data_IF_363189301448
#
_entry.id   IF_363189301448
#
_cell.length_a   1.000
_cell.length_b   1.000
_cell.length_c   1.000
_cell.angle_alpha   90.00
_cell.angle_beta   90.00
_cell.angle_gamma   90.00
#
_symmetry.space_group_name_H-M   'P 1'
#
loop_
_entity.id
_entity.type
_entity.pdbx_description
1 polymer ?
#
# COMPACT_ATOMS: atom_id res chain seq x y z
N UNK A 1 21.96 1.56 34.00
CA UNK A 1 21.31 2.49 35.36
C UNK A 1 19.89 3.01 34.16
N UNK A 2 18.41 3.11 35.14
CA UNK A 2 17.67 3.39 33.98
C UNK A 2 16.83 4.60 34.83
N UNK A 3 17.16 5.93 34.10
CA UNK A 3 15.90 7.13 34.62
C UNK A 3 14.73 7.20 33.67
N UNK A 4 13.95 7.31 34.30
CA UNK A 4 12.51 7.73 33.54
C UNK A 4 11.91 8.92 34.08
N UNK A 5 11.58 10.00 32.81
CA UNK A 5 10.91 11.17 33.66
C UNK A 5 9.24 11.30 32.76
N UNK A 6 9.20 11.69 32.96
CA UNK A 6 7.34 12.16 32.80
C UNK A 6 6.75 13.22 33.52
N UNK A 7 5.64 13.60 32.69
CA UNK A 7 4.41 14.72 32.90
C UNK A 7 3.45 14.48 32.03
N UNK A 8 2.40 14.56 32.87
CA UNK A 8 0.66 14.13 32.44
C UNK A 8 -0.19 15.47 32.56
N UNK A 9 -1.34 15.60 31.61
CA UNK A 9 -2.60 16.12 32.17
C UNK A 9 -3.46 15.82 31.65
N UNK A 10 -4.75 15.44 32.41
CA UNK A 10 -5.78 15.07 32.23
C UNK A 10 -6.26 16.45 31.71
N UNK A 11 -6.80 16.37 30.68
CA UNK A 11 -8.43 17.83 30.43
C UNK A 11 -9.33 17.04 30.24
N UNK A 12 -10.80 18.01 30.92
CA UNK A 12 -12.02 17.48 30.49
C UNK A 12 -12.84 18.76 29.82
N UNK A 13 -13.62 18.37 29.17
CA UNK A 13 -14.32 19.11 27.92
C UNK A 13 -16.14 18.49 27.42
N UNK A 14 -16.29 19.49 26.51
CA UNK A 14 -17.73 19.21 26.32
C UNK A 14 -18.32 17.73 25.68
N UNK A 15 -17.00 17.74 25.22
CA UNK A 15 -15.95 16.09 24.02
C UNK A 15 -15.78 15.04 24.72
N UNK A 16 -15.74 14.99 26.32
CA UNK A 16 -15.01 14.04 27.20
C UNK A 16 -13.83 14.48 27.91
N UNK A 17 -13.03 13.24 28.50
CA UNK A 17 -11.59 13.22 28.93
C UNK A 17 -10.96 12.99 27.78
N UNK A 18 -9.88 13.58 28.02
CA UNK A 18 -8.18 13.96 27.50
C UNK A 18 -7.24 13.38 28.48
N UNK A 19 -6.58 12.68 27.71
CA UNK A 19 -5.16 12.21 28.12
C UNK A 19 -3.82 12.60 27.22
N UNK A 20 -3.00 13.51 28.21
CA UNK A 20 -1.84 13.82 27.39
C UNK A 20 -1.11 13.63 28.14
N UNK A 21 0.85 13.48 27.60
CA UNK A 21 1.65 13.48 28.33
C UNK A 21 2.98 13.45 27.49
N UNK A 22 4.06 13.61 28.54
CA UNK A 22 5.68 13.08 27.30
C UNK A 22 6.32 12.39 28.61
N UNK A 23 6.83 11.60 27.99
CA UNK A 23 8.38 10.91 28.57
C UNK A 23 9.52 11.09 28.06
N UNK A 24 10.24 11.02 28.99
CA UNK A 24 11.81 10.69 28.57
C UNK A 24 12.48 9.86 29.22
N UNK A 25 13.47 9.03 28.93
CA UNK A 25 14.21 8.09 29.56
C UNK A 25 15.63 8.22 29.00
N UNK A 26 16.69 7.76 29.83
CA UNK A 26 17.87 6.98 30.19
C UNK A 26 18.41 6.06 30.49
N UNK A 27 19.00 5.49 29.54
CA UNK A 27 18.92 3.72 30.01
C UNK A 27 20.80 3.91 29.62
N UNK A 28 21.02 3.71 30.48
CA UNK A 28 22.87 2.97 30.62
C UNK A 28 23.59 1.89 31.07
N UNK A 29 24.54 1.34 30.74
CA UNK A 29 25.08 0.10 30.64
C UNK A 29 24.04 -1.21 30.34
N UNK A 30 23.06 -1.18 29.35
CA UNK A 30 22.10 -1.88 28.49
C UNK A 30 22.86 -3.00 28.42
N UNK A 31 22.25 -3.98 29.08
CA UNK A 31 23.21 -5.64 28.51
C UNK A 31 21.83 -6.80 28.00
N UNK A 32 20.85 -6.37 27.07
CA UNK A 32 20.02 -6.82 26.60
C UNK A 32 20.51 -8.36 26.17
N UNK A 33 20.00 -9.50 26.59
CA UNK A 33 19.86 -10.73 26.68
C UNK A 33 20.37 -11.06 25.60
N UNK A 34 20.20 -10.57 24.64
CA UNK A 34 20.51 -11.05 22.69
C UNK A 34 21.57 -10.48 22.70
N UNK A 35 22.38 -11.01 22.61
CA UNK A 35 23.92 -10.24 22.01
C UNK A 35 24.07 -9.78 20.58
N UNK A 36 23.06 -9.97 19.82
CA UNK A 36 22.96 -9.71 18.50
C UNK A 36 22.08 -8.07 18.87
N UNK A 37 21.49 -8.44 19.67
CA UNK A 37 20.32 -6.70 20.29
C UNK A 37 20.75 -5.69 21.00
N UNK A 38 22.16 -5.96 21.30
CA UNK A 38 23.42 -5.91 22.65
C UNK A 38 23.86 -4.71 21.59
N UNK A 39 24.43 -5.13 20.97
CA UNK A 39 25.13 -4.38 19.55
C UNK A 39 24.64 -3.75 18.83
N UNK A 40 23.48 -4.01 18.58
CA UNK A 40 22.73 -3.48 17.68
C UNK A 40 22.44 -1.41 18.75
N UNK A 41 21.91 -2.01 19.88
CA UNK A 41 21.66 -0.72 20.57
C UNK A 41 22.16 -0.20 21.13
N UNK A 42 23.93 -0.89 21.56
CA UNK A 42 24.56 -0.14 22.56
C UNK A 42 24.51 -0.29 23.70
N UNK A 43 24.89 0.26 24.70
CA UNK A 43 24.89 0.25 25.81
C UNK A 43 23.94 1.40 26.88
N UNK A 44 23.91 2.38 25.93
CA UNK A 44 23.14 3.95 26.24
C UNK A 44 22.67 4.02 25.42
N UNK A 45 21.22 4.49 25.44
CA UNK A 45 19.90 4.89 25.25
C UNK A 45 18.96 5.85 25.76
N UNK A 46 19.08 7.01 25.08
CA UNK A 46 18.13 7.80 25.07
C UNK A 46 16.97 7.72 24.47
N UNK A 47 15.84 8.24 24.74
CA UNK A 47 14.69 8.25 24.31
C UNK A 47 13.79 9.47 24.90
N UNK A 48 12.42 9.52 23.54
CA UNK A 48 11.63 10.57 23.86
C UNK A 48 10.22 10.30 23.31
N UNK A 49 9.09 10.54 23.66
CA UNK A 49 7.56 10.12 22.79
C UNK A 49 6.35 11.44 24.26
N UNK A 50 5.48 11.68 23.09
CA UNK A 50 4.45 12.47 23.79
C UNK A 50 3.40 11.34 23.53
N UNK A 51 2.45 11.31 24.36
CA UNK A 51 1.29 10.33 24.54
C UNK A 51 0.25 11.51 24.23
N UNK A 52 -1.16 10.83 23.82
CA UNK A 52 -2.31 11.56 23.67
C UNK A 52 -3.51 10.53 23.33
N UNK A 53 -4.40 10.78 23.98
CA UNK A 53 -5.83 9.57 23.96
C UNK A 53 -7.19 10.65 24.21
N UNK A 54 -7.81 10.86 23.33
CA UNK A 54 -9.44 11.39 23.46
C UNK A 54 -10.18 10.12 23.83
N UNK A 55 -11.21 10.01 25.40
CA UNK A 55 -12.38 9.40 25.40
C UNK A 55 -12.66 9.28 23.85
N UNK A 56 -14.04 7.92 23.77
CA UNK A 56 -14.39 7.77 22.73
C UNK A 56 -13.36 7.38 21.48
N UNK A 57 -12.43 8.26 21.41
CA UNK A 57 -11.72 7.40 20.46
C UNK A 57 -10.89 6.79 19.96
N UNK A 58 -10.99 5.52 20.40
CA UNK A 58 -10.45 4.37 20.16
C UNK A 58 -9.12 4.11 19.80
N UNK A 59 -8.25 5.03 20.25
CA UNK A 59 -6.97 5.17 19.83
C UNK A 59 -5.73 6.13 20.38
N UNK A 60 -4.72 5.59 20.73
CA UNK A 60 -3.70 5.91 21.29
C UNK A 60 -2.93 6.92 19.94
N UNK A 61 -2.25 8.12 20.32
CA UNK A 61 -1.51 8.76 19.38
C UNK A 61 0.08 9.01 20.29
N UNK A 62 1.05 8.74 19.63
CA UNK A 62 2.40 8.15 20.08
C UNK A 62 3.17 9.48 18.85
N UNK A 63 3.52 10.92 19.43
CA UNK A 63 4.13 11.59 18.78
C UNK A 63 5.43 12.20 19.35
N UNK A 64 6.10 13.00 18.29
CA UNK A 64 7.62 13.53 18.86
C UNK A 64 8.24 12.31 19.80
N UNK A 65 8.02 10.79 19.03
CA UNK A 65 9.22 9.79 18.95
C UNK A 65 10.42 10.24 18.69
N UNK A 66 11.63 10.11 19.92
CA UNK A 66 12.83 10.01 19.30
C UNK A 66 13.10 8.83 19.92
N UNK A 67 14.58 8.17 19.59
CA UNK A 67 15.28 7.42 20.25
C UNK A 67 16.39 7.30 19.50
N UNK A 68 18.00 7.64 20.50
CA UNK A 68 18.67 7.41 19.70
C UNK A 68 19.71 6.67 20.69
N UNK A 69 20.99 6.32 20.42
CA UNK A 69 21.87 5.86 21.03
C UNK A 69 22.56 4.53 19.69
N UNK A 70 24.38 4.60 20.33
CA UNK A 70 25.21 4.07 19.69
C UNK A 70 24.92 3.89 17.98
N UNK A 71 25.30 5.49 17.56
CA UNK A 71 25.17 5.81 16.46
C UNK A 71 23.81 5.75 15.37
N UNK A 72 22.49 5.08 15.93
CA UNK A 72 21.18 4.66 15.87
C UNK A 72 20.63 6.18 16.22
N UNK A 73 19.56 7.06 15.05
CA UNK A 73 18.35 7.56 15.58
C UNK A 73 17.51 7.21 14.93
N UNK A 74 16.42 6.90 15.42
CA UNK A 74 14.94 7.17 15.27
C UNK A 74 14.20 7.87 15.46
N UNK A 75 13.07 7.92 14.79
CA UNK A 75 12.05 9.28 14.76
C UNK A 75 10.72 9.20 14.82
N UNK A 76 9.98 9.60 14.51
CA UNK A 76 8.09 9.25 14.21
C UNK A 76 7.19 9.45 14.90
N UNK A 77 6.18 9.13 14.47
CA UNK A 77 4.54 8.94 14.90
C UNK A 77 3.87 7.78 14.48
N UNK A 78 2.82 7.75 15.73
CA UNK A 78 2.21 6.73 15.68
C UNK A 78 0.82 6.48 16.15
N UNK A 79 -0.09 5.91 15.46
CA UNK A 79 -1.26 5.89 16.00
C UNK A 79 -1.43 4.11 15.72
N UNK A 80 -2.35 4.22 17.52
CA UNK A 80 -2.34 3.14 17.63
C UNK A 80 -3.90 2.59 18.41
N UNK A 81 -4.48 1.52 17.13
CA UNK A 81 -6.16 1.90 17.21
C UNK A 81 -6.75 0.34 17.65
N UNK A 82 -7.82 -0.20 18.53
CA UNK A 82 -8.20 -1.34 18.15
C UNK A 82 -7.79 -1.73 20.05
N UNK A 83 -7.11 -1.04 20.94
CA UNK A 83 -6.97 -1.35 21.98
C UNK A 83 -7.11 -2.58 22.84
N UNK A 84 -8.52 -2.45 22.82
CA UNK A 84 -9.29 -4.07 22.73
C UNK A 84 -9.38 -4.91 21.43
N UNK A 85 -9.31 -5.25 20.89
CA UNK A 85 -9.41 -5.81 19.14
C UNK A 85 -8.21 -6.23 18.34
N UNK A 86 -7.25 -5.68 17.97
CA UNK A 86 -6.34 -6.04 16.90
C UNK A 86 -4.77 -5.31 16.71
N UNK A 87 -4.84 -3.86 18.08
CA UNK A 87 -3.61 -3.41 18.07
C UNK A 87 -3.16 -2.95 16.86
N UNK A 88 -4.27 -2.44 15.84
CA UNK A 88 -3.71 -1.80 14.48
C UNK A 88 -2.58 -0.18 14.49
N UNK A 89 -1.71 -0.84 14.57
CA UNK A 89 -0.47 0.82 14.63
C UNK A 89 0.19 1.31 13.10
N UNK A 90 -0.58 2.24 13.13
CA UNK A 90 -0.60 3.18 11.45
C UNK A 90 0.77 4.57 12.00
N UNK A 91 1.57 4.48 11.09
CA UNK A 91 2.57 5.57 11.42
C UNK A 91 3.90 5.82 10.41
N UNK A 92 4.66 7.13 10.63
CA UNK A 92 5.36 6.56 10.24
C UNK A 92 6.91 7.00 11.18
N UNK A 93 8.02 5.79 10.76
CA UNK A 93 9.26 5.86 11.30
C UNK A 93 10.24 5.95 10.16
N UNK A 94 11.10 6.97 11.02
CA UNK A 94 12.71 7.19 10.30
C UNK A 94 13.83 6.65 11.17
N UNK A 95 14.91 6.27 10.45
CA UNK A 95 15.89 5.35 11.37
C UNK A 95 17.17 5.67 10.46
N UNK A 96 18.06 6.32 11.29
CA UNK A 96 19.42 6.46 10.70
C UNK A 96 20.25 5.75 11.14
N UNK A 97 21.34 5.53 10.73
CA UNK A 97 22.24 4.14 11.17
C UNK A 97 23.48 4.71 10.49
N UNK A 98 24.43 5.24 11.12
CA UNK A 98 25.61 6.08 10.91
C UNK A 98 27.01 4.95 10.58
N UNK A 99 26.58 3.33 11.32
CA UNK A 99 26.94 2.37 10.98
C UNK A 99 25.96 1.15 10.84
N UNK A 100 25.93 0.23 9.94
CA UNK A 100 25.08 -0.80 9.19
C UNK A 100 26.22 -2.48 9.93
N UNK A 101 27.23 -1.69 10.13
CA UNK A 101 27.63 -3.29 10.70
C UNK A 101 27.59 -3.93 11.72
N UNK A 102 26.78 -2.85 12.90
CA UNK A 102 26.15 -3.00 13.95
C UNK A 102 25.07 -4.17 14.36
N UNK A 103 23.78 -3.87 12.96
CA UNK A 103 22.99 -4.93 12.89
C UNK A 103 23.35 -7.02 12.13
N UNK A 104 24.58 -6.43 11.72
CA UNK A 104 25.39 -7.99 10.80
C UNK A 104 24.39 -8.96 11.78
N UNK A 105 24.20 -9.29 12.94
CA UNK A 105 24.24 -10.31 13.73
C UNK A 105 22.77 -10.37 13.79
N UNK A 106 21.80 -9.75 13.97
CA UNK A 106 20.30 -9.43 13.72
C UNK A 106 20.23 -9.77 12.03
N UNK A 107 20.49 -9.45 11.46
CA UNK A 107 20.26 -9.86 9.63
C UNK A 107 21.08 -11.56 9.27
N UNK A 108 21.80 -12.01 10.50
CA UNK A 108 22.29 -13.16 10.28
C UNK A 108 23.18 -13.03 9.20
N UNK A 109 23.79 -12.07 8.59
CA UNK A 109 25.13 -11.80 7.17
C UNK A 109 25.56 -10.23 7.72
N UNK A 110 26.56 -10.40 7.07
CA UNK A 110 27.52 -9.35 6.98
C UNK A 110 27.16 -7.71 6.39
N UNK A 111 26.73 -6.67 7.24
CA UNK A 111 26.07 -5.14 6.60
C UNK A 111 27.10 -4.75 7.35
N UNK A 112 27.68 -3.29 6.10
CA UNK A 112 28.47 -2.46 6.06
C UNK A 112 27.60 -0.77 5.15
N UNK A 113 28.33 -0.23 5.70
CA UNK A 113 27.69 1.37 5.03
C UNK A 113 26.57 2.33 6.26
N UNK A 114 26.07 3.30 5.61
CA UNK A 114 25.66 4.02 6.56
C UNK A 114 24.03 4.34 5.32
N UNK A 115 22.85 4.44 6.53
CA UNK A 115 21.71 4.66 5.88
C UNK A 115 20.59 5.17 6.73
N UNK A 116 19.48 6.21 5.55
CA UNK A 116 18.38 6.77 6.66
C UNK A 116 16.88 5.44 6.02
N UNK A 117 16.80 4.82 6.56
CA UNK A 117 15.06 4.09 6.48
C UNK A 117 14.13 5.05 6.70
N UNK A 118 12.67 4.81 6.15
CA UNK A 118 11.94 5.73 5.94
C UNK A 118 10.90 4.06 5.98
N UNK A 119 9.63 4.47 6.57
CA UNK A 119 9.16 3.13 7.12
C UNK A 119 7.74 4.13 7.13
N UNK A 120 6.67 4.07 6.07
CA UNK A 120 5.40 4.44 6.41
C UNK A 120 4.36 3.33 6.03
N UNK A 121 3.20 3.28 7.08
CA UNK A 121 2.11 1.78 6.85
C UNK A 121 1.53 1.76 7.79
N UNK A 122 1.06 0.45 8.16
CA UNK A 122 0.23 -0.09 9.17
C UNK A 122 0.73 -1.68 9.40
N UNK A 123 0.67 -1.64 10.44
CA UNK A 123 0.77 -3.27 11.41
C UNK A 123 -0.30 -3.44 12.53
N UNK A 124 -0.90 -4.68 12.57
CA UNK A 124 -1.12 -5.54 13.52
C UNK A 124 -0.25 -6.81 14.08
N UNK A 125 -0.18 -6.46 15.13
CA UNK A 125 0.64 -7.81 16.06
C UNK A 125 0.43 -8.76 16.36
N UNK A 126 -1.51 -8.63 16.31
CA UNK A 126 -2.10 -10.07 16.70
C UNK A 126 -1.98 -11.15 14.97
N UNK A 127 -2.12 -10.34 13.87
CA UNK A 127 -2.43 -10.89 13.18
C UNK A 127 -1.69 -11.00 12.05
N UNK A 128 0.12 -10.78 12.74
CA UNK A 128 0.88 -10.85 11.48
C UNK A 128 0.57 -9.84 10.23
N UNK A 129 -0.33 -9.23 10.26
CA UNK A 129 -0.49 -8.12 8.69
C UNK A 129 0.22 -6.90 9.20
N UNK A 130 1.06 -6.64 7.88
CA UNK A 130 1.40 -5.36 8.12
C UNK A 130 1.30 -4.86 6.13
N UNK A 131 1.14 -3.55 6.17
CA UNK A 131 1.40 -3.32 4.64
C UNK A 131 2.22 -1.78 4.88
N UNK A 132 3.09 -1.59 4.40
CA UNK A 132 4.28 -0.45 4.64
C UNK A 132 4.73 -0.35 3.03
N UNK A 133 5.19 1.25 2.85
CA UNK A 133 6.04 1.54 2.25
C UNK A 133 7.45 1.74 2.79
N UNK A 134 8.41 1.52 2.02
CA UNK A 134 9.96 1.50 2.74
C UNK A 134 11.09 2.12 1.59
N UNK A 135 11.24 3.71 2.14
CA UNK A 135 12.13 3.92 1.44
C UNK A 135 13.59 4.17 1.98
N UNK A 136 14.63 3.60 1.58
CA UNK A 136 15.87 3.51 1.75
C UNK A 136 17.03 4.78 1.15
N UNK A 137 17.95 4.96 1.87
CA UNK A 137 18.92 5.71 1.27
C UNK A 137 20.10 5.67 2.15
N UNK A 138 21.12 5.19 1.64
CA UNK A 138 22.13 5.14 2.21
C UNK A 138 23.47 4.98 1.43
N UNK A 139 24.95 4.84 2.06
CA UNK A 139 25.73 5.14 1.44
C UNK A 139 26.84 3.77 1.23
N UNK A 140 28.10 3.76 0.69
CA UNK A 140 28.90 2.83 0.86
C UNK A 140 28.68 1.41 1.27
N UNK A 141 27.68 1.00 0.97
CA UNK A 141 26.43 -0.74 1.25
C UNK A 141 27.25 -1.50 0.93
N UNK A 142 27.62 -2.34 1.93
CA UNK A 142 28.03 -3.91 1.88
C UNK A 142 27.27 -5.19 2.36
N UNK A 143 27.09 -5.93 1.65
CA UNK A 143 26.39 -7.24 2.02
C UNK A 143 26.91 -8.36 2.22
N UNK A 144 28.52 -8.45 2.19
CA UNK A 144 29.37 -9.50 2.21
C UNK A 144 29.19 -10.09 0.73
N UNK A 145 28.79 -9.74 -0.21
CA UNK A 145 29.02 -10.11 -1.75
C UNK A 145 30.07 -9.21 -2.28
N UNK A 146 31.49 -9.65 -3.03
CA UNK A 146 31.77 -8.46 -3.27
C UNK A 146 31.87 -8.19 -4.82
N UNK A 147 30.95 -9.03 -5.38
CA UNK A 147 30.59 -7.78 -7.00
C UNK A 147 29.37 -7.05 -6.45
N UNK A 148 28.55 -7.31 -5.73
CA UNK A 148 26.97 -6.82 -5.34
C UNK A 148 28.07 -5.21 -4.06
N UNK A 149 28.89 -5.35 -3.66
CA UNK A 149 29.25 -4.21 -2.91
C UNK A 149 30.74 -3.01 -3.25
N UNK A 150 30.99 -3.81 -4.57
CA UNK A 150 31.61 -2.51 -5.43
C UNK A 150 30.26 -2.28 -6.52
N UNK A 151 29.31 -2.71 -6.67
CA UNK A 151 28.14 -1.89 -7.27
C UNK A 151 27.22 -1.07 -6.31
N UNK A 152 27.36 -1.27 -4.95
CA UNK A 152 26.65 -0.27 -3.93
C UNK A 152 27.77 0.48 -3.23
N UNK A 153 28.83 0.35 -3.87
CA UNK A 153 30.07 1.72 -3.35
C UNK A 153 29.13 3.03 -3.59
N UNK A 154 29.31 4.31 -2.62
CA UNK A 154 28.61 5.54 -2.85
C UNK A 154 26.78 5.20 -3.06
N UNK A 155 26.59 6.32 -2.94
CA UNK A 155 24.80 6.85 -2.82
C UNK A 155 24.04 5.65 -3.55
N UNK A 156 23.78 4.90 -2.53
CA UNK A 156 22.48 3.91 -3.13
C UNK A 156 20.48 4.61 -2.01
N UNK A 157 19.80 4.46 -3.10
CA UNK A 157 18.38 4.50 -3.18
C UNK A 157 17.85 3.04 -3.59
N UNK A 158 16.63 2.75 -2.30
CA UNK A 158 15.84 1.97 -2.51
C UNK A 158 14.60 2.34 -2.24
N UNK A 159 13.63 1.78 -2.69
CA UNK A 159 11.98 1.73 -2.75
C UNK A 159 11.17 0.68 -2.68
N UNK A 160 10.66 -0.21 -1.90
CA UNK A 160 9.41 -1.43 -1.45
C UNK A 160 8.28 -1.06 -1.05
N UNK A 161 7.70 -1.50 -1.49
CA UNK A 161 6.11 -1.88 -1.08
C UNK A 161 6.00 -3.19 -0.56
N UNK A 162 5.54 -3.73 0.87
CA UNK A 162 5.96 -4.56 1.48
C UNK A 162 4.52 -5.05 2.07
N UNK A 163 3.76 -6.04 1.71
CA UNK A 163 2.84 -6.27 2.87
C UNK A 163 2.55 -8.16 3.30
N UNK A 164 2.26 -7.83 4.17
CA UNK A 164 2.01 -9.27 4.88
C UNK A 164 0.36 -9.38 5.38
N UNK A 165 -0.40 -10.58 5.02
CA UNK A 165 -1.51 -11.25 5.47
C UNK A 165 -1.00 -12.35 5.97
N UNK A 166 -2.12 -13.36 6.39
CA UNK A 166 -1.89 -14.53 7.12
C UNK A 166 -1.82 -15.97 5.81
N UNK A 167 -2.15 -15.37 4.60
CA UNK A 167 -1.41 -15.98 3.74
C UNK A 167 -0.61 -16.05 2.82
N UNK A 168 0.19 -15.01 3.07
CA UNK A 168 2.07 -15.15 2.93
C UNK A 168 2.40 -13.09 2.80
N UNK A 169 3.90 -13.52 2.07
CA UNK A 169 4.19 -11.70 1.95
C UNK A 169 4.48 -11.35 0.73
N UNK A 170 4.30 -10.47 -0.15
CA UNK A 170 4.25 -10.01 -1.45
C UNK A 170 5.17 -8.93 -1.27
N UNK A 171 6.46 -8.46 -2.50
CA UNK A 171 6.72 -7.13 -2.57
C UNK A 171 6.59 -6.72 -4.47
N UNK A 172 6.05 -5.59 -4.37
CA UNK A 172 6.11 -5.08 -5.86
C UNK A 172 5.36 -4.02 -6.07
N UNK A 173 6.43 -3.69 -6.97
CA UNK A 173 6.37 -2.30 -7.22
C UNK A 173 5.33 -1.74 -8.96
N UNK A 174 4.13 -1.82 -8.87
CA UNK A 174 3.91 -1.55 -10.40
C UNK A 174 4.13 0.06 -10.63
N UNK A 175 4.50 0.63 -11.94
CA UNK A 175 4.39 1.77 -12.52
C UNK A 175 4.47 1.87 -13.90
N UNK A 176 5.24 3.26 -14.31
CA UNK A 176 5.53 3.38 -16.10
C UNK A 176 6.62 4.26 -15.85
N UNK A 177 7.44 4.14 -17.02
CA UNK A 177 8.64 4.65 -17.31
C UNK A 177 8.40 5.02 -18.71
N UNK A 178 9.11 5.71 -18.96
CA UNK A 178 9.48 6.07 -20.84
C UNK A 178 10.62 5.33 -21.04
N UNK A 179 10.72 4.29 -22.14
CA UNK A 179 11.33 3.80 -22.94
C UNK A 179 13.10 4.73 -23.77
N UNK A 180 13.60 4.64 -24.16
CA UNK A 180 15.07 5.34 -24.96
C UNK A 180 13.89 6.22 -26.16
N UNK A 181 12.99 5.44 -26.72
CA UNK A 181 12.48 5.80 -27.39
C UNK A 181 11.11 7.41 -26.86
N UNK A 182 11.57 7.45 -25.35
CA UNK A 182 10.30 8.80 -24.83
C UNK A 182 8.60 7.81 -24.55
N UNK A 183 8.01 6.73 -25.33
CA UNK A 183 7.43 5.71 -25.65
C UNK A 183 6.86 5.52 -23.73
N UNK A 184 5.52 5.44 -23.28
CA UNK A 184 5.45 4.66 -21.67
C UNK A 184 5.51 3.17 -22.31
N UNK A 185 5.95 2.51 -21.17
CA UNK A 185 5.57 1.32 -20.59
C UNK A 185 5.29 1.32 -19.46
N UNK A 186 4.66 0.02 -19.33
CA UNK A 186 3.95 -0.79 -17.81
C UNK A 186 5.23 -1.46 -17.01
N UNK A 187 5.85 -0.37 -15.98
CA UNK A 187 6.93 -1.57 -14.91
C UNK A 187 5.81 -2.65 -13.74
N UNK A 188 6.79 -3.74 -13.77
CA UNK A 188 6.65 -4.56 -12.40
C UNK A 188 7.93 -4.37 -12.03
N UNK A 189 8.14 -4.44 -10.71
CA UNK A 189 9.45 -3.93 -9.73
C UNK A 189 10.57 -3.55 -11.07
N UNK A 190 10.17 -2.16 -11.14
CA UNK A 190 11.42 -1.40 -12.14
C UNK A 190 11.39 -1.75 -13.02
N UNK A 191 10.92 -3.03 -13.63
CA UNK A 191 11.75 -3.51 -15.04
C UNK A 191 10.09 -3.32 -15.85
N UNK A 192 10.15 -3.09 -17.09
CA UNK A 192 9.39 -2.96 -18.40
C UNK A 192 8.98 -4.69 -18.19
N UNK A 193 7.34 -4.52 -18.33
CA UNK A 193 6.77 -5.92 -18.86
C UNK A 193 5.46 -5.36 -19.51
N UNK A 194 5.21 -5.99 -20.75
CA UNK A 194 3.95 -6.02 -21.37
C UNK A 194 2.88 -7.33 -20.96
N UNK A 195 1.78 -6.30 -20.73
CA UNK A 195 0.81 -6.83 -20.10
C UNK A 195 -0.11 -7.49 -21.07
N UNK A 196 -0.12 -8.83 -20.92
CA UNK A 196 -1.08 -9.09 -21.93
C UNK A 196 -2.21 -10.41 -21.33
N UNK A 197 -3.46 -9.93 -21.65
CA UNK A 197 -4.34 -10.59 -20.88
C UNK A 197 -5.51 -10.60 -21.57
N UNK A 198 -6.83 -11.45 -21.25
CA UNK A 198 -7.75 -11.30 -21.55
C UNK A 198 -8.98 -9.91 -20.64
N UNK A 199 -9.45 -9.70 -21.65
CA UNK A 199 -11.03 -8.98 -20.85
C UNK A 199 -11.72 -10.10 -20.35
N UNK A 200 -12.41 -10.43 -18.91
CA UNK A 200 -12.99 -11.45 -18.54
C UNK A 200 -13.92 -10.49 -17.73
N UNK A 201 -15.13 -10.78 -18.36
CA UNK A 201 -16.59 -10.62 -17.93
C UNK A 201 -16.91 -11.78 -16.71
N UNK A 202 -16.11 -12.73 -16.11
CA UNK A 202 -16.75 -13.38 -15.25
C UNK A 202 -17.98 -14.09 -15.30
N UNK A 203 -18.30 -14.27 -16.39
CA UNK A 203 -19.79 -15.46 -16.72
C UNK A 203 -19.65 -16.75 -17.06
N UNK A 204 -20.28 -17.21 -15.76
CA UNK A 204 -20.18 -18.82 -15.77
C UNK A 204 -21.92 -19.70 -15.90
N UNK A 205 -21.54 -20.31 -16.28
CA UNK A 205 -22.74 -21.16 -17.39
C UNK A 205 -24.14 -21.06 -16.40
N UNK A 206 -23.61 -21.64 -15.24
CA UNK A 206 -24.77 -22.18 -14.57
C UNK A 206 -25.23 -21.03 -13.63
N UNK A 207 -24.00 -20.01 -13.07
CA UNK A 207 -24.57 -18.71 -12.14
C UNK A 207 -24.60 -17.24 -12.59
N UNK A 208 -24.46 -17.51 -14.12
CA UNK A 208 -24.18 -15.53 -14.63
C UNK A 208 -22.92 -15.13 -14.18
N UNK A 209 -22.99 -14.50 -12.97
CA UNK A 209 -22.53 -13.92 -12.19
C UNK A 209 -21.53 -13.71 -11.37
N UNK A 210 -21.83 -15.48 -11.09
CA UNK A 210 -21.46 -15.82 -9.49
C UNK A 210 -20.65 -17.43 -9.78
N UNK A 211 -19.08 -17.67 -9.76
CA UNK A 211 -18.56 -18.33 -9.51
C UNK A 211 -19.06 -19.97 -9.20
N UNK A 212 -19.47 -21.22 -10.01
CA UNK A 212 -19.86 -22.14 -9.16
C UNK A 212 -19.27 -22.56 -8.29
N UNK A 213 -17.77 -22.72 -8.44
CA UNK A 213 -17.23 -22.87 -7.12
C UNK A 213 -15.60 -22.63 -6.93
N UNK A 214 -14.95 -22.83 -5.82
CA UNK A 214 -13.54 -22.81 -5.91
C UNK A 214 -12.90 -23.00 -6.99
N UNK A 215 -12.57 -24.07 -7.26
CA UNK A 215 -11.88 -24.90 -8.14
C UNK A 215 -12.03 -24.03 -9.81
N UNK A 216 -13.85 -23.86 -9.74
CA UNK A 216 -13.71 -23.06 -11.49
C UNK A 216 -12.84 -21.64 -11.47
N UNK A 217 -13.19 -21.21 -10.21
CA UNK A 217 -12.45 -19.90 -9.73
C UNK A 217 -10.65 -20.64 -10.59
N UNK A 218 -9.96 -21.16 -9.87
CA UNK A 218 -8.79 -21.42 -9.89
C UNK A 218 -8.42 -22.02 -11.09
N UNK A 219 -9.22 -22.77 -11.69
CA UNK A 219 -9.25 -23.55 -13.12
C UNK A 219 -8.81 -22.76 -14.36
N UNK A 220 -9.91 -21.26 -14.27
CA UNK A 220 -10.16 -20.39 -15.10
C UNK A 220 -8.80 -19.65 -14.82
N UNK A 221 -7.82 -19.35 -14.18
CA UNK A 221 -6.65 -18.42 -14.17
C UNK A 221 -6.06 -19.24 -14.75
N UNK A 222 -5.43 -20.64 -14.34
CA UNK A 222 -4.66 -21.89 -14.93
C UNK A 222 -4.85 -21.83 -15.84
N UNK A 223 -5.77 -21.57 -16.96
CA UNK A 223 -6.12 -22.00 -18.38
C UNK A 223 -5.22 -20.87 -18.53
N UNK A 224 -5.58 -19.93 -18.27
CA UNK A 224 -5.18 -18.37 -18.80
C UNK A 224 -3.83 -18.43 -18.76
N UNK A 225 -3.36 -18.49 -17.91
CA UNK A 225 -1.90 -18.56 -17.41
C UNK A 225 -1.02 -19.87 -18.20
N UNK A 226 -1.89 -21.09 -18.73
CA UNK A 226 -1.26 -22.15 -19.23
C UNK A 226 -1.13 -21.37 -20.93
N UNK A 227 -2.42 -20.55 -21.47
CA UNK A 227 -2.19 -20.23 -22.60
C UNK A 227 -1.31 -18.38 -22.82
N UNK A 228 -0.47 -18.46 -21.95
CA UNK A 228 0.66 -17.28 -21.82
C UNK A 228 0.29 -16.61 -21.45
N UNK A 229 -1.29 -15.90 -20.66
CA UNK A 229 -1.71 -14.41 -20.17
C UNK A 229 -0.75 -13.98 -19.01
N UNK A 230 -0.34 -13.19 -18.85
CA UNK A 230 0.12 -12.80 -17.24
C UNK A 230 -0.58 -11.21 -16.79
N UNK A 231 -1.85 -10.85 -17.79
CA UNK A 231 -2.88 -10.13 -16.89
C UNK A 231 -4.25 -10.44 -17.39
N UNK A 232 -5.40 -10.40 -16.31
CA UNK A 232 -6.65 -10.30 -16.44
C UNK A 232 -7.42 -8.84 -16.47
N UNK A 233 -7.83 -8.53 -17.35
CA UNK A 233 -8.79 -7.49 -17.01
C UNK A 233 -9.86 -7.63 -16.48
N UNK A 234 -10.30 -7.60 -15.53
CA UNK A 234 -12.02 -7.88 -15.25
C UNK A 234 -13.22 -6.89 -15.13
N UNK A 235 -14.14 -7.21 -16.29
CA UNK A 235 -14.65 -6.20 -16.74
C UNK A 235 -16.01 -6.09 -16.10
N UNK A 236 -16.06 -4.77 -15.27
CA UNK A 236 -17.04 -3.78 -14.71
C UNK A 236 -17.83 -4.57 -13.89
N UNK A 237 -17.02 -5.19 -12.52
CA UNK A 237 -17.70 -6.68 -12.37
C UNK A 237 -16.25 -6.52 -11.01
N UNK A 238 -16.85 -6.87 -9.34
CA UNK A 238 -16.36 -7.42 -8.48
C UNK A 238 -16.26 -8.86 -8.19
N UNK A 239 -15.22 -9.77 -8.24
CA UNK A 239 -15.42 -10.99 -8.21
C UNK A 239 -15.47 -11.26 -6.45
N UNK A 240 -15.83 -12.50 -6.21
CA UNK A 240 -15.35 -12.83 -4.75
C UNK A 240 -13.69 -12.69 -4.24
N UNK A 241 -13.26 -12.79 -3.45
CA UNK A 241 -12.13 -12.49 -2.73
C UNK A 241 -11.35 -13.88 -3.22
N UNK A 242 -11.45 -14.81 -2.95
CA UNK A 242 -10.73 -15.99 -3.73
C UNK A 242 -10.01 -16.07 -4.79
N UNK A 243 -10.96 -15.55 -5.52
CA UNK A 243 -10.46 -15.52 -7.32
C UNK A 243 -9.04 -13.95 -7.10
N UNK A 244 -9.07 -13.31 -6.73
CA UNK A 244 -7.94 -12.34 -6.17
C UNK A 244 -7.05 -12.94 -5.85
N UNK A 245 -7.45 -13.72 -4.90
CA UNK A 245 -6.22 -14.80 -3.99
C UNK A 245 -5.48 -15.58 -5.15
N UNK A 246 -6.47 -16.29 -6.10
CA UNK A 246 -5.74 -17.31 -6.71
C UNK A 246 -5.11 -16.63 -7.98
N UNK A 247 -5.40 -14.89 -7.87
CA UNK A 247 -4.87 -14.64 -8.79
C UNK A 247 -3.01 -14.24 -8.53
N UNK A 248 -2.99 -14.04 -7.14
CA UNK A 248 -1.80 -13.28 -6.04
C UNK A 248 -0.98 -15.27 -6.13
N UNK A 249 -1.91 -16.21 -6.01
CA UNK A 249 -0.78 -17.09 -5.69
C UNK A 249 -0.47 -17.89 -7.13
N UNK A 250 -1.00 -17.49 -8.46
CA UNK A 250 -0.55 -17.69 -9.77
C UNK A 250 0.18 -17.16 -10.50
N UNK A 251 0.52 -15.78 -10.07
CA UNK A 251 1.17 -14.63 -10.81
C UNK A 251 0.15 -14.25 -11.83
N UNK A 252 -0.93 -13.91 -11.86
CA UNK A 252 -1.71 -12.98 -12.69
C UNK A 252 -2.09 -12.01 -11.98
N UNK A 253 -1.19 -10.63 -13.26
CA UNK A 253 -1.42 -9.40 -12.84
C UNK A 253 -3.20 -9.02 -13.10
N UNK A 254 -4.29 -8.12 -12.33
CA UNK A 254 -5.62 -7.81 -12.43
C UNK A 254 -5.38 -6.62 -12.67
N UNK A 255 -6.24 -6.07 -13.71
CA UNK A 255 -6.65 -4.78 -13.70
C UNK A 255 -8.74 -4.96 -13.56
N UNK A 256 -8.71 -4.14 -12.37
CA UNK A 256 -10.26 -4.08 -11.48
C UNK A 256 -10.96 -2.76 -12.17
N UNK A 257 -11.87 -2.79 -12.97
CA UNK A 257 -12.87 -2.11 -13.47
C UNK A 257 -13.90 -1.81 -12.04
N UNK A 258 -14.47 -0.83 -12.12
CA UNK A 258 -15.49 -0.45 -10.82
C UNK A 258 -16.78 -0.67 -11.99
N UNK A 259 -17.39 -1.21 -11.04
CA UNK A 259 -18.94 -1.44 -11.77
C UNK A 259 -19.66 -0.06 -11.94
N UNK A 260 -19.50 0.54 -13.21
CA UNK A 260 -20.48 1.82 -13.48
C UNK A 260 -21.81 1.12 -14.49
N UNK A 261 -22.50 2.11 -14.19
CA UNK A 261 -23.77 1.47 -14.50
C UNK A 261 -23.95 2.79 -15.34
N UNK A 262 -23.85 3.17 -16.48
CA UNK A 262 -24.96 4.49 -17.37
C UNK A 262 -25.76 3.66 -18.32
N UNK A 263 -26.97 4.27 -18.50
CA UNK A 263 -28.05 4.32 -19.54
C UNK A 263 -27.65 4.50 -20.77
N UNK A 264 -27.52 4.04 -21.85
CA UNK A 264 -27.78 4.01 -23.07
C UNK A 264 -26.05 4.67 -24.13
N UNK A 265 -26.14 3.17 -24.75
CA UNK A 265 -25.68 3.69 -26.49
C UNK A 265 -26.25 4.07 -27.44
N UNK A 266 -27.70 4.34 -27.20
CA UNK A 266 -28.40 4.18 -28.47
C UNK A 266 -29.79 4.80 -28.00
N UNK A 267 -30.28 5.19 -26.75
CA UNK A 267 -31.75 5.72 -26.52
C UNK A 267 -31.64 7.53 -26.08
N UNK A 268 -31.66 8.28 -26.45
CA UNK A 268 -32.57 8.75 -26.61
C UNK A 268 -32.14 10.68 -25.67
N UNK A 269 -32.73 11.55 -25.18
CA UNK A 269 -32.23 12.60 -24.28
C UNK A 269 -31.86 11.78 -23.14
N UNK A 270 -31.81 10.88 -22.54
CA UNK A 270 -31.93 10.28 -21.19
C UNK A 270 -30.98 9.21 -20.86
N UNK A 271 -29.97 9.94 -21.71
CA UNK A 271 -28.82 8.60 -21.36
C UNK A 271 -27.88 9.17 -20.67
N UNK A 272 -27.18 8.48 -19.16
CA UNK A 272 -26.47 9.22 -18.54
C UNK A 272 -25.23 8.41 -18.74
N UNK A 273 -24.93 8.13 -19.92
CA UNK A 273 -23.17 7.95 -20.08
C UNK A 273 -22.85 9.01 -21.81
N UNK A 274 -21.53 9.99 -21.56
CA UNK A 274 -21.15 10.73 -22.58
C UNK A 274 -21.02 10.08 -23.84
N UNK A 275 -21.23 10.97 -24.93
CA UNK A 275 -20.94 10.26 -26.64
C UNK A 275 -19.76 9.65 -26.44
N UNK A 276 -19.40 8.69 -27.17
CA UNK A 276 -18.05 8.00 -26.64
C UNK A 276 -17.52 9.03 -28.63
N UNK A 277 -16.14 9.15 -28.40
CA UNK A 277 -15.63 10.26 -28.79
C UNK A 277 -14.44 9.58 -29.47
N UNK A 278 -14.05 8.33 -29.63
CA UNK A 278 -13.38 7.66 -30.50
C UNK A 278 -11.77 8.19 -30.39
N UNK A 279 -11.45 8.91 -28.99
CA UNK A 279 -9.71 9.23 -28.10
C UNK A 279 -10.05 10.34 -29.03
N UNK A 280 -10.66 11.45 -29.72
CA UNK A 280 -10.97 12.51 -30.20
C UNK A 280 -10.64 13.27 -28.71
N UNK A 281 -9.67 14.96 -28.72
CA UNK A 281 -9.33 15.86 -27.38
C UNK A 281 -10.53 16.05 -27.08
N UNK A 282 -10.62 16.26 -25.62
CA UNK A 282 -11.04 16.94 -24.83
C UNK A 282 -13.30 16.29 -24.65
N UNK A 283 -13.11 15.03 -24.86
CA UNK A 283 -14.06 14.55 -24.39
C UNK A 283 -15.39 15.21 -23.72
N UNK A 284 -16.72 15.66 -23.75
CA UNK A 284 -17.58 15.81 -22.84
C UNK A 284 -18.61 14.78 -21.73
N UNK A 285 -18.10 15.20 -20.58
CA UNK A 285 -18.61 14.21 -19.91
C UNK A 285 -19.99 14.29 -19.41
N UNK A 286 -20.94 12.82 -19.06
CA UNK A 286 -22.45 13.20 -18.97
C UNK A 286 -22.12 13.91 -17.19
N UNK A 287 -23.31 14.65 -16.97
CA UNK A 287 -23.93 15.23 -16.27
C UNK A 287 -24.64 14.17 -15.34
N UNK A 288 -24.60 14.48 -14.27
CA UNK A 288 -25.04 13.19 -13.53
C UNK A 288 -25.80 14.89 -12.27
N UNK A 289 -26.51 13.79 -11.28
CA UNK A 289 -27.03 14.29 -9.82
C UNK A 289 -25.80 14.09 -9.18
N UNK A 290 -25.61 14.96 -7.87
CA UNK A 290 -24.96 15.27 -6.99
C UNK A 290 -25.13 13.76 -6.07
N UNK A 291 -25.86 13.03 -6.09
CA UNK A 291 -26.43 12.05 -4.93
C UNK A 291 -26.15 10.95 -5.84
N UNK A 292 -26.14 10.55 -6.97
CA UNK A 292 -25.50 9.80 -7.74
C UNK A 292 -24.40 9.25 -8.01
N UNK A 293 -23.32 10.80 -7.87
CA UNK A 293 -21.89 10.54 -8.15
C UNK A 293 -21.96 10.36 -6.98
N UNK A 294 -22.40 11.00 -5.41
CA UNK A 294 -21.66 10.74 -4.33
C UNK A 294 -21.94 9.85 -4.06
N UNK A 295 -22.83 8.20 -4.55
CA UNK A 295 -22.89 7.39 -4.22
C UNK A 295 -22.37 6.05 -4.52
N UNK A 296 -21.52 6.56 -6.75
CA UNK A 296 -20.53 6.23 -7.17
C UNK A 296 -19.01 6.39 -6.76
N UNK A 297 -18.98 7.33 -5.83
CA UNK A 297 -17.75 7.81 -5.06
C UNK A 297 -17.78 6.45 -4.07
N UNK A 298 -18.53 6.39 -3.47
CA UNK A 298 -18.62 5.51 -2.28
C UNK A 298 -18.55 4.21 -2.31
N UNK A 299 -19.05 3.68 -3.74
CA UNK A 299 -19.36 1.96 -4.02
C UNK A 299 -17.28 2.01 -4.54
N UNK A 300 -16.79 3.21 -5.26
CA UNK A 300 -15.50 3.09 -5.59
C UNK A 300 -14.50 2.79 -4.47
N UNK A 301 -14.69 3.85 -3.62
CA UNK A 301 -13.85 3.87 -2.77
C UNK A 301 -13.81 2.43 -1.83
N UNK A 302 -15.53 1.72 -1.87
CA UNK A 302 -15.18 0.43 -1.21
C UNK A 302 -14.99 -0.66 -1.64
N UNK A 303 -14.73 -0.35 -2.99
CA UNK A 303 -13.96 -1.16 -3.59
C UNK A 303 -12.88 -1.42 -3.26
N UNK A 304 -12.15 -0.22 -3.67
CA UNK A 304 -10.65 0.15 -3.06
C UNK A 304 -10.14 -0.23 -1.73
N UNK A 305 -10.57 0.10 -1.24
CA UNK A 305 -10.74 -0.66 0.30
C UNK A 305 -11.07 -1.69 0.96
N UNK A 306 -11.99 -2.67 0.04
CA UNK A 306 -11.91 -3.53 -0.04
C UNK A 306 -10.52 -4.72 -0.75
N UNK A 307 -10.31 -4.27 -1.88
CA UNK A 307 -9.38 -4.94 -2.80
C UNK A 307 -8.05 -4.33 -2.78
N UNK A 308 -7.55 -3.17 -2.01
CA UNK A 308 -6.13 -2.87 -2.21
C UNK A 308 -5.40 -3.66 -1.45
N UNK A 309 -5.98 -4.55 -1.27
CA UNK A 309 -4.95 -6.14 -0.43
C UNK A 309 -4.33 -6.73 -1.77
N UNK A 310 -4.87 -7.02 -2.51
CA UNK A 310 -5.09 -7.87 -3.04
C UNK A 310 -3.41 -7.52 -4.21
N UNK A 311 -2.51 -8.56 -4.07
CA UNK A 311 -1.19 -7.99 -4.88
C UNK A 311 -1.21 -7.89 -6.45
N UNK A 312 -2.30 -8.83 -7.18
CA UNK A 312 -2.46 -8.83 -8.42
C UNK A 312 -2.78 -7.42 -8.93
N UNK A 313 -3.56 -6.66 -8.70
CA UNK A 313 -4.32 -5.45 -9.37
C UNK A 313 -3.07 -4.62 -9.02
N UNK A 314 -2.81 -4.39 -10.72
CA UNK A 314 -1.81 -3.50 -10.75
C UNK A 314 -2.37 -2.04 -11.19
N UNK A 315 -3.85 -2.21 -11.79
CA UNK A 315 -4.08 -0.99 -12.25
C UNK A 315 -5.71 -1.14 -12.38
N UNK A 316 -6.28 0.30 -11.04
CA UNK A 316 -8.14 0.66 -11.08
C UNK A 316 -8.41 1.83 -12.47
N UNK A 317 -9.43 0.97 -12.30
CA UNK A 317 -10.17 1.99 -14.07
C UNK A 317 -11.56 2.23 -13.51
N UNK A 318 -11.69 3.43 -13.07
CA UNK A 318 -13.02 4.03 -13.22
C UNK A 318 -14.16 3.87 -14.00
N UNK A 319 -13.94 4.28 -15.16
CA UNK A 319 -14.81 4.08 -16.01
C UNK A 319 -14.82 2.97 -17.15
N UNK A 320 -15.30 2.52 -17.86
CA UNK A 320 -14.79 1.57 -19.14
C UNK A 320 -15.62 2.92 -20.28
N UNK A 321 -15.44 2.23 -21.56
CA UNK A 321 -16.29 2.97 -22.99
C UNK A 321 -17.47 3.60 -22.66
N UNK A 322 -17.09 5.28 -21.67
CA UNK A 322 -18.16 6.31 -20.80
C UNK A 322 -19.26 5.29 -20.24
N UNK A 323 -19.41 4.51 -19.60
CA UNK A 323 -20.40 3.77 -19.06
C UNK A 323 -20.66 4.20 -17.74
N UNK A 324 -21.26 5.24 -17.64
CA UNK A 324 -21.83 6.16 -16.70
C UNK A 324 -20.51 7.08 -16.36
N UNK A 325 -19.79 7.38 -17.26
CA UNK A 325 -18.87 8.28 -16.96
C UNK A 325 -18.85 9.58 -17.01
N UNK A 326 -18.56 10.29 -15.80
CA UNK A 326 -19.13 11.28 -15.18
C UNK A 326 -17.74 12.55 -14.01
N UNK A 327 -17.80 13.73 -14.12
CA UNK A 327 -16.64 13.98 -13.78
C UNK A 327 -15.07 13.62 -13.70
N UNK A 328 -14.67 13.19 -14.93
CA UNK A 328 -13.79 12.04 -14.97
C UNK A 328 -12.52 12.83 -14.37
N UNK A 329 -11.99 14.13 -14.73
CA UNK A 329 -10.71 14.22 -14.17
C UNK A 329 -11.02 14.24 -12.83
N UNK A 330 -11.79 14.68 -11.86
CA UNK A 330 -11.93 14.78 -10.47
C UNK A 330 -11.98 13.23 -10.19
N UNK A 331 -12.75 12.05 -10.31
CA UNK A 331 -12.55 11.07 -9.86
C UNK A 331 -11.10 10.18 -10.42
N UNK A 332 -10.62 10.47 -11.25
CA UNK A 332 -9.14 10.01 -11.56
C UNK A 332 -8.52 10.77 -10.37
N UNK A 333 -8.52 12.03 -9.83
CA UNK A 333 -7.68 12.82 -9.08
C UNK A 333 -7.89 11.98 -7.71
N UNK A 334 -9.28 11.87 -7.33
CA UNK A 334 -9.51 10.80 -6.47
C UNK A 334 -8.92 9.84 -5.95
N UNK A 335 -8.95 9.10 -7.13
CA UNK A 335 -8.82 7.63 -7.36
C UNK A 335 -6.77 7.43 -7.22
N UNK A 336 -6.19 8.55 -7.59
CA UNK A 336 -4.68 8.89 -7.49
C UNK A 336 -4.05 8.77 -6.32
N UNK A 337 -5.06 9.61 -5.68
CA UNK A 337 -4.66 9.95 -4.06
C UNK A 337 -5.48 9.05 -3.32
N UNK A 338 -6.56 8.10 -3.30
CA UNK A 338 -6.99 6.91 -2.76
C UNK A 338 -6.27 5.82 -2.27
N UNK A 339 -5.29 5.50 -4.19
CA UNK A 339 -4.18 4.24 -3.70
C UNK A 339 -3.41 5.23 -5.06
N UNK A 340 -1.59 5.52 -4.24
CA UNK A 340 -0.96 5.58 -5.34
C UNK A 340 -0.11 4.71 -5.43
N UNK A 341 -0.33 3.66 -5.03
CA UNK A 341 0.49 2.48 -4.90
C UNK A 341 0.30 1.60 -6.30
N UNK A 342 -0.57 1.51 -7.17
CA UNK A 342 -1.51 1.61 -8.09
C UNK A 342 -1.57 2.04 -9.65
N UNK A 343 -1.48 1.56 -10.81
CA UNK A 343 -1.88 2.92 -11.67
C UNK A 343 -3.30 2.93 -12.13
N UNK A 344 -3.97 4.19 -12.06
CA UNK A 344 -4.86 4.22 -12.58
C UNK A 344 -5.57 4.46 -14.41
N UNK A 345 -6.01 3.76 -14.64
CA UNK A 345 -6.53 4.39 -16.39
C UNK A 345 -8.00 4.37 -16.15
N UNK A 346 -8.20 5.78 -16.53
CA UNK A 346 -9.35 7.03 -15.61
C UNK A 346 -10.65 6.57 -16.44
N UNK A 347 -10.65 6.46 -17.84
CA UNK A 347 -11.45 5.99 -18.32
C UNK A 347 -11.13 5.34 -19.78
N UNK A 348 -10.98 4.18 -19.59
CA UNK A 348 -10.40 2.66 -20.84
C UNK A 348 -11.33 2.74 -22.06
N UNK A 349 -10.94 3.29 -23.21
CA UNK A 349 -11.85 3.15 -24.21
C UNK A 349 -13.07 4.15 -24.14
N UNK A 350 -13.15 5.50 -23.54
CA UNK A 350 -13.97 6.31 -23.46
C UNK A 350 -13.34 7.58 -24.17
#
# INVERSE_FOLDING_TARGET
RLAVKGSGRIGRSSVGISFGGSLSAEASGLAPRDPALAEALGRDVTGSLRLRMQEGSGALRLSDIRLAGAGLAASGALQIEGLDKAFLTSGRLVVEAADLTRFSRLAGRSLGGAGRLEVTGSASGLSGFFDSEVAFAGTDLAMGQPEVDRLLAGPSRLKASIRRDETGTALRAFGKSKNAQGHWQLTLNNKSIFQWGPLDQGWWPDGLLTPPSDAAMRSDIEFLKACGFNMIRKHIKVEPRRYYHHCDTLGMIMWQDQVSNGYGKNRNEQSTSPAWTRMAPNPVDAQWPDDAHQQWVLEYKRMVEHLRDAPCIGVWIPFNEAWGQHATMEVGKMAAELDSTRLINIASGG
#
